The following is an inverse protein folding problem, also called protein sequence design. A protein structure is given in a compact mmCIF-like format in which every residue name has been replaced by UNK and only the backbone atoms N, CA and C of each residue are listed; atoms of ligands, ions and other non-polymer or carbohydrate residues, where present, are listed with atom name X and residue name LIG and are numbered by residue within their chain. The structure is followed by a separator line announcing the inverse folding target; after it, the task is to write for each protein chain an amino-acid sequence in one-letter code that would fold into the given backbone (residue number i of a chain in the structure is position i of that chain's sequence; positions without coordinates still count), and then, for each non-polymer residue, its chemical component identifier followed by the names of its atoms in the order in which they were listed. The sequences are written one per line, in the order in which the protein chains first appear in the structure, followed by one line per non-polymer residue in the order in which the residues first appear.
data_IF_421325127576
#
_entry.id   IF_421325127576
#
_cell.length_a   1.000
_cell.length_b   1.000
_cell.length_c   1.000
_cell.angle_alpha   90.00
_cell.angle_beta   90.00
_cell.angle_gamma   90.00
#
_symmetry.space_group_name_H-M   'P 1'
#
loop_
_entity.id
_entity.type
_entity.pdbx_description
1 polymer ?
#
# COMPACT_ATOMS: atom_id res chain seq x y z
N UNK A 1 8.34 -13.43 47.18
CA UNK A 1 7.30 -13.63 46.18
C UNK A 1 6.83 -14.99 46.60
N UNK A 2 5.95 -15.51 47.23
CA UNK A 2 5.02 -16.73 47.89
C UNK A 2 4.80 -17.02 46.51
N UNK A 3 5.45 -18.59 46.11
CA UNK A 3 5.15 -18.84 45.04
C UNK A 3 4.06 -20.35 45.41
N UNK A 4 2.33 -19.98 45.71
CA UNK A 4 1.27 -21.00 45.88
C UNK A 4 1.96 -21.89 44.52
N UNK A 5 2.45 -23.50 45.13
CA UNK A 5 2.83 -24.77 44.60
C UNK A 5 1.36 -25.67 44.13
N UNK A 6 0.45 -24.88 43.53
CA UNK A 6 -0.87 -25.67 42.84
C UNK A 6 -1.49 -25.18 41.38
N UNK A 7 -2.38 -25.80 41.11
CA UNK A 7 -2.89 -25.61 39.95
C UNK A 7 -4.35 -25.98 39.73
N UNK A 8 -4.83 -24.94 39.47
CA UNK A 8 -6.81 -25.22 39.36
C UNK A 8 -6.70 -26.49 38.31
N UNK A 9 -7.69 -27.66 39.09
CA UNK A 9 -8.26 -28.63 37.95
C UNK A 9 -8.91 -28.87 36.68
N UNK A 10 -10.43 -27.56 37.30
CA UNK A 10 -10.65 -26.57 36.41
C UNK A 10 -10.43 -26.23 34.43
N UNK A 11 -8.92 -25.46 34.99
CA UNK A 11 -8.12 -24.64 33.80
C UNK A 11 -6.93 -25.41 33.73
N UNK A 12 -6.79 -26.28 34.51
CA UNK A 12 -5.01 -26.63 34.65
C UNK A 12 -3.64 -25.72 34.84
N UNK A 13 -4.28 -24.60 34.94
CA UNK A 13 -3.10 -23.48 35.14
C UNK A 13 -2.77 -23.57 36.56
N UNK A 14 -1.54 -22.78 36.85
CA UNK A 14 -1.02 -22.73 37.96
C UNK A 14 -1.63 -21.56 38.55
N UNK A 15 -1.89 -22.00 39.83
CA UNK A 15 -2.39 -20.81 40.85
C UNK A 15 -1.28 -19.08 40.74
N UNK A 16 -1.44 -18.30 40.56
CA UNK A 16 -0.81 -16.68 40.47
C UNK A 16 -1.41 -16.32 41.68
N UNK A 17 -0.46 -14.96 42.05
CA UNK A 17 -1.03 -14.70 43.64
C UNK A 17 -1.98 -13.84 44.03
N UNK A 18 -2.57 -13.79 42.67
CA UNK A 18 -4.18 -13.28 42.36
C UNK A 18 -5.30 -14.19 41.51
N UNK A 19 -6.35 -14.09 42.46
CA UNK A 19 -7.81 -14.63 41.72
C UNK A 19 -7.49 -16.14 42.44
N UNK A 20 -7.55 -16.57 43.35
CA UNK A 20 -7.61 -17.73 44.24
C UNK A 20 -8.83 -17.60 45.05
N UNK A 21 -9.87 -18.94 45.19
CA UNK A 21 -10.42 -19.00 45.57
C UNK A 21 -10.65 -20.84 46.43
N UNK A 22 -11.31 -20.62 47.80
CA UNK A 22 -11.68 -21.69 48.29
C UNK A 22 -13.22 -22.04 48.21
N UNK A 23 -13.70 -23.32 48.16
CA UNK A 23 -14.92 -23.78 48.68
C UNK A 23 -14.76 -24.06 50.10
N UNK A 24 -15.89 -24.11 50.81
CA UNK A 24 -16.38 -24.68 52.22
C UNK A 24 -15.03 -26.52 52.66
N UNK A 25 -15.17 -26.67 51.39
CA UNK A 25 -14.74 -27.99 51.14
C UNK A 25 -13.56 -28.25 51.53
N UNK A 26 -12.85 -26.73 51.50
CA UNK A 26 -11.61 -26.76 51.22
C UNK A 26 -10.54 -26.81 49.77
N UNK A 27 -10.94 -27.03 48.91
CA UNK A 27 -10.47 -27.40 47.68
C UNK A 27 -10.75 -26.18 46.88
N UNK A 28 -9.57 -25.25 45.93
CA UNK A 28 -9.06 -24.52 45.92
C UNK A 28 -8.99 -24.11 43.81
N UNK A 29 -9.67 -23.34 43.92
CA UNK A 29 -9.58 -22.89 41.99
C UNK A 29 -9.75 -21.37 42.07
N UNK A 30 -9.23 -20.96 40.59
CA UNK A 30 -9.73 -19.51 40.23
C UNK A 30 -10.91 -19.15 40.63
N UNK A 31 -10.76 -18.17 40.89
CA UNK A 31 -12.80 -17.54 41.36
C UNK A 31 -13.44 -17.64 39.97
N UNK A 32 -12.98 -17.10 39.00
CA UNK A 32 -13.86 -17.29 37.91
C UNK A 32 -14.48 -18.89 36.99
N UNK A 33 -12.80 -19.42 37.37
CA UNK A 33 -13.71 -21.11 37.40
C UNK A 33 -14.42 -21.76 37.60
N UNK A 34 -14.22 -21.57 38.86
CA UNK A 34 -15.40 -22.17 40.28
C UNK A 34 -16.75 -21.57 40.30
N UNK A 35 -16.57 -20.30 39.34
CA UNK A 35 -18.11 -19.16 39.12
C UNK A 35 -18.83 -20.19 38.33
N UNK A 36 -17.90 -19.89 37.27
CA UNK A 36 -18.33 -20.69 35.75
C UNK A 36 -19.04 -22.56 36.13
N UNK A 37 -18.11 -22.90 36.71
CA UNK A 37 -18.61 -24.40 37.28
C UNK A 37 -20.08 -24.52 37.87
N UNK A 38 -20.37 -23.66 38.69
CA UNK A 38 -21.35 -23.76 39.68
C UNK A 38 -22.66 -22.97 39.06
N UNK A 39 -22.52 -22.64 38.10
CA UNK A 39 -23.67 -22.17 37.14
C UNK A 39 -24.20 -23.14 36.73
N UNK A 40 -23.30 -24.30 36.34
CA UNK A 40 -24.06 -25.11 35.42
C UNK A 40 -24.22 -26.38 36.38
N UNK A 41 -23.38 -26.85 37.58
CA UNK A 41 -23.20 -27.92 38.33
C UNK A 41 -23.13 -27.38 40.07
N UNK A 42 -24.25 -27.67 40.95
CA UNK A 42 -24.27 -27.20 42.55
C UNK A 42 -23.02 -28.09 43.44
N UNK A 43 -21.55 -28.49 42.82
CA UNK A 43 -21.04 -29.55 43.49
C UNK A 43 -19.63 -29.39 43.38
N UNK A 44 -18.39 -29.41 44.20
CA UNK A 44 -17.36 -29.23 43.79
C UNK A 44 -17.32 -30.17 43.05
N UNK A 45 -15.73 -29.88 42.17
CA UNK A 45 -15.12 -30.50 40.79
C UNK A 45 -14.19 -31.32 41.40
N UNK A 46 -13.62 -31.60 42.63
CA UNK A 46 -12.92 -32.74 43.04
C UNK A 46 -13.45 -33.68 43.82
N UNK A 47 -14.26 -33.22 44.95
CA UNK A 47 -15.07 -34.05 46.19
C UNK A 47 -16.77 -33.97 45.92
N UNK A 48 -17.27 -33.61 45.00
CA UNK A 48 -18.52 -33.76 44.77
C UNK A 48 -19.45 -33.39 45.65
N UNK A 49 -18.87 -33.19 46.80
CA UNK A 49 -19.84 -32.09 47.76
C UNK A 49 -20.76 -30.97 47.29
N UNK A 50 -21.93 -30.60 47.93
CA UNK A 50 -22.73 -29.69 47.55
C UNK A 50 -21.95 -28.47 47.62
N UNK A 51 -21.84 -27.58 46.71
CA UNK A 51 -21.38 -25.94 46.99
C UNK A 51 -22.36 -25.45 46.23
N UNK A 52 -22.65 -24.39 46.70
CA UNK A 52 -23.56 -22.36 45.93
C UNK A 52 -22.31 -21.92 46.19
N UNK A 53 -23.00 -20.76 45.30
CA UNK A 53 -22.19 -19.56 45.07
C UNK A 53 -21.56 -18.81 46.30
N UNK A 54 -22.58 -18.89 47.23
CA UNK A 54 -22.64 -18.17 48.56
C UNK A 54 -20.95 -19.39 49.58
N UNK A 55 -20.81 -20.16 49.14
CA UNK A 55 -20.09 -21.06 49.78
C UNK A 55 -18.60 -20.73 49.14
N UNK A 56 -18.41 -19.65 48.46
CA UNK A 56 -17.27 -18.74 47.88
C UNK A 56 -16.43 -18.39 48.78
N UNK A 57 -15.10 -19.23 49.44
CA UNK A 57 -14.32 -17.72 50.11
C UNK A 57 -13.32 -17.43 48.68
N UNK A 58 -13.23 -16.11 48.52
CA UNK A 58 -12.79 -15.03 47.46
C UNK A 58 -11.47 -14.70 48.17
N UNK A 59 -11.43 -14.60 49.87
CA UNK A 59 -9.89 -13.86 49.89
C UNK A 59 -9.04 -15.32 50.95
N UNK A 60 -8.17 -15.46 50.68
CA UNK A 60 -7.62 -16.19 51.78
C UNK A 60 -6.23 -15.77 52.00
N UNK A 61 -6.31 -15.56 53.36
CA UNK A 61 -5.11 -14.94 53.59
C UNK A 61 -4.04 -15.92 54.55
N UNK A 62 -2.83 -15.91 53.87
CA UNK A 62 -1.70 -16.57 54.47
C UNK A 62 -1.00 -15.83 55.23
N UNK A 63 -0.63 -15.94 56.68
CA UNK A 63 0.51 -15.48 57.62
C UNK A 63 1.51 -16.39 57.01
N UNK A 64 2.90 -15.01 56.72
CA UNK A 64 3.71 -15.44 56.27
C UNK A 64 4.87 -15.39 57.28
N UNK A 65 5.30 -16.47 58.10
CA UNK A 65 5.88 -16.35 59.28
C UNK A 65 7.37 -16.35 59.06
N UNK A 66 7.79 -15.96 58.11
CA UNK A 66 9.26 -15.98 58.31
C UNK A 66 9.76 -14.28 57.39
N UNK A 67 9.34 -13.08 58.67
CA UNK A 67 10.38 -11.78 58.24
C UNK A 67 11.14 -12.00 59.86
N UNK A 68 12.28 -12.45 59.97
CA UNK A 68 12.86 -12.54 61.04
C UNK A 68 13.99 -12.46 61.04
N UNK A 69 14.82 -11.02 60.98
CA UNK A 69 16.14 -10.63 61.49
C UNK A 69 16.55 -9.23 60.77
N UNK A 70 15.82 -8.06 61.14
CA UNK A 70 17.11 -6.78 61.98
C UNK A 70 16.13 -6.37 62.94
N UNK A 71 17.24 -6.19 64.26
CA UNK A 71 16.67 -5.66 65.30
C UNK A 71 16.29 -3.82 65.56
N UNK A 72 15.64 -3.58 65.33
CA UNK A 72 15.17 -2.41 65.19
C UNK A 72 13.64 -2.08 65.90
N UNK A 73 13.15 -2.37 67.33
CA UNK A 73 12.19 -2.25 67.68
C UNK A 73 12.25 -0.46 68.68
N UNK A 74 13.06 0.30 67.77
CA UNK A 74 12.71 1.60 67.83
C UNK A 74 13.40 2.71 66.67
N UNK A 75 12.66 2.54 65.76
CA UNK A 75 12.45 3.04 64.14
C UNK A 75 11.61 4.52 65.11
N UNK A 76 11.84 5.31 65.26
CA UNK A 76 11.78 6.70 65.60
C UNK A 76 10.88 7.12 64.30
N UNK A 77 9.62 7.83 64.97
CA UNK A 77 8.39 8.25 63.71
C UNK A 77 9.04 9.15 62.44
N UNK A 78 10.34 9.71 62.81
CA UNK A 78 11.20 10.65 61.97
C UNK A 78 11.91 9.36 61.04
N UNK A 79 12.48 8.27 61.24
CA UNK A 79 12.97 7.11 60.64
C UNK A 79 11.86 6.90 59.54
N UNK A 80 10.97 6.12 60.24
CA UNK A 80 9.72 5.39 59.03
C UNK A 80 9.37 6.50 57.84
N UNK A 81 9.19 7.75 58.58
CA UNK A 81 9.02 9.36 57.64
C UNK A 81 10.15 9.46 56.51
N UNK A 82 10.95 9.50 56.86
CA UNK A 82 12.52 9.48 55.93
C UNK A 82 12.42 8.35 54.41
N UNK A 83 12.03 7.06 55.11
CA UNK A 83 12.01 6.00 54.46
C UNK A 83 10.55 6.11 53.34
N UNK A 84 9.41 6.79 53.53
CA UNK A 84 8.36 6.49 53.03
C UNK A 84 8.90 8.09 52.17
N UNK A 85 9.37 8.91 52.50
CA UNK A 85 9.98 10.39 51.68
C UNK A 85 10.87 9.82 50.92
N UNK A 86 12.05 8.69 51.21
CA UNK A 86 12.82 8.34 49.81
C UNK A 86 12.15 7.25 49.09
N UNK A 87 11.12 6.68 49.40
CA UNK A 87 10.31 6.00 48.19
C UNK A 87 10.13 6.59 47.29
N UNK A 88 9.17 7.40 48.17
CA UNK A 88 8.51 8.80 46.75
C UNK A 88 9.25 9.87 46.05
N UNK A 89 10.89 10.42 46.77
CA UNK A 89 11.74 10.99 45.80
C UNK A 89 12.26 9.50 44.78
N UNK A 90 11.97 8.23 44.84
CA UNK A 90 12.30 7.23 44.38
C UNK A 90 11.44 7.03 42.95
N UNK A 91 10.36 7.37 43.60
CA UNK A 91 9.22 6.87 42.62
C UNK A 91 9.05 8.07 41.40
N UNK A 92 9.01 9.76 42.42
CA UNK A 92 9.78 10.43 41.27
C UNK A 92 10.24 10.39 40.58
N UNK A 93 11.19 10.02 40.87
CA UNK A 93 12.72 9.72 40.34
C UNK A 93 12.87 8.97 39.09
N UNK A 94 11.94 7.94 39.11
CA UNK A 94 11.83 6.98 38.02
C UNK A 94 10.37 8.02 37.30
N UNK A 95 9.93 8.11 37.44
CA UNK A 95 8.68 8.87 36.71
C UNK A 95 9.35 9.95 36.01
N UNK A 96 10.62 10.75 36.43
CA UNK A 96 10.80 12.19 35.93
C UNK A 96 11.66 11.22 34.50
N UNK A 97 12.72 10.17 34.69
CA UNK A 97 13.06 9.50 33.76
C UNK A 97 12.68 9.21 32.80
N UNK A 98 10.89 8.52 32.84
CA UNK A 98 10.22 7.95 32.11
C UNK A 98 10.23 9.57 31.00
N UNK A 99 9.62 10.50 32.04
CA UNK A 99 8.99 11.62 31.05
C UNK A 99 10.38 12.03 30.23
N UNK A 100 11.72 12.35 30.55
CA UNK A 100 12.69 12.98 29.53
C UNK A 100 12.78 11.73 28.70
N UNK A 101 12.73 10.00 28.69
CA UNK A 101 12.98 9.59 28.00
C UNK A 101 12.06 9.76 26.91
N UNK A 102 10.57 9.90 27.06
CA UNK A 102 9.36 10.34 26.23
C UNK A 102 9.58 11.32 25.23
N UNK A 103 10.01 12.47 26.61
CA UNK A 103 10.38 14.30 25.54
C UNK A 103 11.95 13.77 24.44
N UNK A 104 12.73 13.09 25.16
CA UNK A 104 13.61 12.85 23.96
C UNK A 104 13.31 11.83 23.02
N UNK A 105 12.33 10.78 22.50
CA UNK A 105 11.74 10.27 21.43
C UNK A 105 10.97 11.32 20.84
N UNK A 106 10.31 12.27 21.34
CA UNK A 106 9.00 12.90 20.71
C UNK A 106 9.84 14.30 19.98
N UNK A 107 11.18 14.70 20.10
CA UNK A 107 12.23 15.51 19.79
C UNK A 107 12.64 14.69 18.93
N UNK A 108 13.45 14.01 18.52
CA UNK A 108 13.95 13.04 17.36
C UNK A 108 13.18 12.92 16.45
N UNK A 109 11.43 12.24 16.56
CA UNK A 109 10.49 12.07 16.08
C UNK A 109 10.11 13.65 15.00
N UNK A 110 10.14 14.68 16.06
CA UNK A 110 9.84 15.87 15.54
C UNK A 110 10.91 16.52 14.60
N UNK A 111 11.75 16.37 14.98
CA UNK A 111 13.79 16.58 14.18
C UNK A 111 13.13 15.89 12.69
N UNK A 112 12.98 14.46 13.13
CA UNK A 112 12.96 13.76 11.90
C UNK A 112 11.41 13.93 10.95
N UNK A 113 10.31 14.47 11.11
CA UNK A 113 9.32 14.66 10.66
C UNK A 113 9.36 16.80 10.19
N UNK A 114 10.38 17.01 11.03
CA UNK A 114 11.09 18.54 10.32
C UNK A 114 11.38 18.38 8.94
N UNK A 115 12.59 17.28 8.46
CA UNK A 115 13.05 17.26 7.50
C UNK A 115 12.44 16.64 6.85
N UNK A 116 11.92 15.91 7.19
CA UNK A 116 10.93 15.13 5.75
C UNK A 116 9.64 16.20 5.26
N UNK A 117 9.18 17.39 6.34
CA UNK A 117 8.57 18.45 5.53
C UNK A 117 9.11 19.39 4.52
N UNK A 118 10.58 19.85 4.92
CA UNK A 118 11.61 20.33 3.96
C UNK A 118 11.80 19.66 2.63
N UNK A 119 12.08 18.49 2.78
CA UNK A 119 12.24 17.73 1.63
C UNK A 119 11.01 17.72 0.86
N UNK A 120 9.98 17.49 1.21
CA UNK A 120 8.86 17.29 0.65
C UNK A 120 8.22 18.95 -0.43
N UNK A 121 8.19 19.58 1.05
CA UNK A 121 8.65 21.10 0.25
C UNK A 121 9.48 20.97 -0.96
N UNK A 122 10.67 21.26 -0.55
CA UNK A 122 11.66 21.07 -2.27
C UNK A 122 11.29 20.21 -3.10
N UNK A 123 10.92 19.00 -3.44
CA UNK A 123 10.20 18.29 -3.99
C UNK A 123 9.47 18.85 -4.57
N UNK A 124 7.72 19.33 -3.92
CA UNK A 124 6.93 20.23 -4.79
C UNK A 124 7.22 21.29 -5.48
N UNK A 125 8.16 22.05 -4.92
CA UNK A 125 8.91 23.06 -5.97
C UNK A 125 9.29 22.87 -7.38
N UNK A 126 10.07 22.28 -6.99
CA UNK A 126 10.87 21.03 -8.11
C UNK A 126 9.83 20.66 -9.19
N UNK A 127 8.87 19.66 -8.49
CA UNK A 127 7.54 19.51 -9.38
C UNK A 127 6.53 20.02 -10.10
N UNK A 128 5.97 21.26 -9.39
CA UNK A 128 6.10 22.32 -9.81
C UNK A 128 6.73 23.04 -11.40
N UNK A 129 8.20 23.25 -11.04
CA UNK A 129 8.90 23.88 -12.17
C UNK A 129 8.44 23.32 -13.18
N UNK A 130 8.97 21.67 -13.02
CA UNK A 130 8.62 20.80 -14.16
C UNK A 130 7.69 20.70 -15.11
N UNK A 131 6.41 20.73 -14.26
CA UNK A 131 5.12 20.71 -14.70
C UNK A 131 4.77 21.88 -15.32
N UNK A 132 5.12 23.22 -14.86
CA UNK A 132 5.18 24.13 -15.74
C UNK A 132 5.64 23.96 -16.98
N UNK A 133 7.11 23.62 -17.11
CA UNK A 133 7.76 23.34 -18.24
C UNK A 133 7.36 22.62 -19.26
N UNK A 134 6.65 21.71 -18.63
CA UNK A 134 5.97 20.77 -19.88
C UNK A 134 4.79 21.35 -20.13
N UNK A 135 4.21 22.06 -19.19
CA UNK A 135 2.93 22.41 -19.87
C UNK A 135 3.14 23.94 -21.55
N UNK A 136 3.77 24.42 -20.89
CA UNK A 136 4.61 25.64 -21.81
C UNK A 136 5.22 24.36 -23.10
N UNK A 137 5.79 23.34 -23.28
CA UNK A 137 6.31 22.55 -24.09
C UNK A 137 5.19 22.05 -25.16
N UNK A 138 4.01 21.29 -23.69
CA UNK A 138 2.98 20.55 -24.74
C UNK A 138 1.92 22.03 -25.56
N UNK A 139 1.90 23.33 -25.05
CA UNK A 139 1.16 24.44 -25.59
C UNK A 139 2.13 24.56 -26.75
N UNK A 140 3.33 24.80 -27.00
CA UNK A 140 4.01 25.41 -27.96
C UNK A 140 3.77 23.83 -28.82
N UNK A 141 3.79 22.65 -28.79
CA UNK A 141 3.86 21.60 -29.40
C UNK A 141 2.50 21.37 -30.23
N UNK A 142 1.25 21.88 -29.70
CA UNK A 142 -0.24 22.02 -29.86
C UNK A 142 -0.14 23.21 -30.82
N UNK A 143 -0.17 24.37 -30.71
CA UNK A 143 0.63 25.43 -31.59
C UNK A 143 1.37 24.80 -33.04
N UNK A 144 2.24 24.27 -32.82
CA UNK A 144 2.76 23.65 -34.34
C UNK A 144 1.76 22.46 -34.58
N UNK A 145 1.10 22.01 -34.17
CA UNK A 145 0.16 20.66 -34.70
C UNK A 145 -0.94 21.54 -35.82
N UNK A 146 -1.62 22.67 -35.06
CA UNK A 146 -2.29 23.32 -35.63
C UNK A 146 -1.75 23.90 -36.98
N UNK A 147 -0.77 24.73 -37.19
CA UNK A 147 -0.02 25.29 -37.95
C UNK A 147 0.05 24.24 -38.81
N UNK A 148 0.64 22.63 -38.63
CA UNK A 148 0.74 21.90 -39.28
C UNK A 148 -0.63 21.37 -40.14
N UNK A 149 -1.45 21.13 -39.35
CA UNK A 149 -2.97 20.96 -39.77
C UNK A 149 -3.38 21.79 -41.12
N UNK A 150 -3.30 23.16 -40.29
CA UNK A 150 -3.99 24.13 -41.24
C UNK A 150 -3.19 23.63 -42.91
N UNK A 151 -1.50 23.61 -43.53
CA UNK A 151 -0.48 23.32 -43.87
C UNK A 151 -1.05 22.21 -44.83
N UNK A 152 -1.66 21.17 -44.10
CA UNK A 152 -1.77 19.93 -44.55
C UNK A 152 -3.84 19.96 -45.59
N UNK A 153 -4.33 21.30 -44.44
CA UNK A 153 -5.74 21.42 -45.24
C UNK A 153 -5.38 22.47 -46.45
N UNK A 154 -4.21 23.61 -46.77
CA UNK A 154 -4.22 24.23 -47.70
C UNK A 154 -3.51 23.95 -49.05
N UNK A 155 -2.96 22.50 -48.76
CA UNK A 155 -2.09 21.89 -49.75
C UNK A 155 -3.49 21.03 -50.31
N UNK A 156 -3.91 20.42 -49.61
CA UNK A 156 -5.46 19.65 -49.66
C UNK A 156 -6.42 20.42 -51.09
N UNK A 157 -6.53 21.44 -50.51
CA UNK A 157 -7.30 22.25 -51.23
C UNK A 157 -7.04 22.61 -52.49
N UNK A 158 -5.29 22.70 -52.38
CA UNK A 158 -4.69 23.07 -53.83
C UNK A 158 -4.85 21.66 -54.68
N UNK A 159 -4.45 20.81 -54.11
CA UNK A 159 -4.37 19.49 -55.15
C UNK A 159 -5.63 19.38 -55.66
N UNK A 160 -7.19 19.47 -55.01
CA UNK A 160 -8.51 19.63 -55.14
C UNK A 160 -8.39 20.59 -56.38
N UNK A 161 -8.19 21.67 -56.41
CA UNK A 161 -8.35 23.10 -57.57
C UNK A 161 -7.43 21.93 -58.73
N UNK A 162 -6.27 21.24 -58.76
CA UNK A 162 -5.97 21.10 -59.97
C UNK A 162 -6.60 19.85 -60.64
N UNK A 163 -6.75 19.01 -59.48
CA UNK A 163 -7.21 17.64 -60.02
C UNK A 163 -8.96 17.98 -60.36
N UNK A 164 -9.32 18.82 -60.00
CA UNK A 164 -11.08 18.44 -60.41
C UNK A 164 -11.08 18.84 -61.84
N UNK A 165 -10.76 19.96 -62.37
CA UNK A 165 -10.41 20.20 -63.89
C UNK A 165 -9.75 19.41 -64.31
N UNK A 166 -7.99 18.60 -64.26
CA UNK A 166 -7.75 17.91 -64.95
C UNK A 166 -9.14 16.22 -64.98
N UNK A 167 -9.43 16.00 -63.81
CA UNK A 167 -10.49 14.83 -63.91
C UNK A 167 -11.54 14.79 -64.88
N UNK A 168 -12.52 16.40 -64.61
CA UNK A 168 -13.01 16.47 -65.97
C UNK A 168 -12.83 16.70 -66.99
N UNK A 169 -11.98 17.04 -67.30
CA UNK A 169 -10.82 17.10 -68.75
C UNK A 169 -11.02 15.96 -69.29
N UNK A 170 -10.78 14.69 -68.56
CA UNK A 170 -10.18 13.45 -68.82
C UNK A 170 -11.12 12.69 -69.13
N UNK A 171 -12.50 13.31 -68.54
CA UNK A 171 -14.21 12.85 -68.27
C UNK A 171 -14.86 12.97 -69.81
N UNK A 172 -14.78 14.55 -69.67
CA UNK A 172 -15.36 14.83 -71.29
C UNK A 172 -14.63 14.37 -72.72
N UNK A 173 -13.17 14.63 -72.11
CA UNK A 173 -12.26 13.43 -73.59
C UNK A 173 -12.79 12.29 -73.91
N UNK A 174 -13.04 11.20 -72.39
CA UNK A 174 -13.24 9.80 -72.61
C UNK A 174 -14.83 10.04 -73.04
N UNK A 175 -15.86 10.75 -73.16
CA UNK A 175 -17.05 10.67 -73.79
C UNK A 175 -17.36 10.91 -74.61
N UNK A 176 -16.12 12.18 -75.26
CA UNK A 176 -15.97 12.19 -76.86
C UNK A 176 -15.50 10.94 -77.55
N UNK A 177 -14.61 10.51 -77.16
CA UNK A 177 -14.11 9.40 -77.71
C UNK A 177 -15.15 8.05 -77.47
N UNK A 178 -15.89 7.76 -76.73
CA UNK A 178 -17.15 7.15 -76.29
C UNK A 178 -18.15 7.34 -77.31
N UNK A 179 -18.42 8.47 -77.31
CA UNK A 179 -19.92 9.35 -78.56
C UNK A 179 -18.85 8.93 -80.10
N UNK A 180 -17.75 9.14 -80.14
CA UNK A 180 -17.01 9.07 -81.58
C UNK A 180 -16.62 7.60 -81.83
N UNK A 181 -16.89 6.62 -81.06
CA UNK A 181 -16.72 4.85 -81.21
C UNK A 181 -18.07 4.78 -81.38
N UNK A 182 -19.14 5.17 -80.65
CA UNK A 182 -20.76 4.98 -81.06
C UNK A 182 -21.45 5.41 -82.54
N UNK A 183 -21.08 6.46 -83.26
CA UNK A 183 -21.20 7.03 -84.47
C UNK A 183 -20.39 6.95 -85.79
N UNK A 184 -19.83 5.19 -85.71
CA UNK A 184 -18.67 4.96 -86.68
C UNK A 184 -20.26 4.36 -87.37
N UNK A 185 -20.54 3.72 -88.48
CA UNK A 185 -21.18 3.01 -89.15
C UNK A 185 -20.43 1.74 -89.29
N UNK A 186 -21.02 0.72 -88.71
CA UNK A 186 -20.38 -1.00 -89.03
C UNK A 186 -20.02 -1.24 -90.03
N UNK A 187 -18.99 -0.73 -90.90
CA UNK A 187 -18.72 -1.94 -92.29
C UNK A 187 -17.53 -2.56 -91.97
N UNK A 188 -18.45 -4.07 -92.28
CA UNK A 188 -17.29 -4.94 -91.91
C UNK A 188 -15.87 -5.66 -92.61
N UNK A 189 -15.20 -6.10 -92.10
CA UNK A 189 -14.34 -7.06 -92.40
C UNK A 189 -12.63 -7.33 -91.51
N UNK A 190 -13.27 -9.08 -90.96
CA UNK A 190 -12.57 -10.18 -91.63
C UNK A 190 -11.00 -9.61 -91.42
N UNK A 191 -10.52 -10.84 -90.57
CA UNK A 191 -9.14 -11.39 -90.76
C UNK A 191 -8.07 -10.99 -89.72
N UNK A 192 -7.47 -11.96 -88.61
CA UNK A 192 -6.51 -12.60 -88.51
C UNK A 192 -5.34 -12.25 -87.88
N UNK A 193 -4.60 -12.57 -86.68
CA UNK A 193 -3.76 -12.70 -86.04
C UNK A 193 -2.60 -11.61 -86.00
N UNK A 194 -2.32 -11.32 -84.40
CA UNK A 194 -1.17 -12.08 -83.90
C UNK A 194 -0.58 -11.23 -82.18
N UNK A 195 -0.79 -12.45 -81.74
CA UNK A 195 -0.48 -12.09 -79.73
C UNK A 195 1.22 -11.61 -79.79
N UNK A 196 1.78 -11.04 -79.11
CA UNK A 196 3.01 -11.52 -78.09
C UNK A 196 2.74 -11.23 -76.52
N UNK A 197 3.40 -12.02 -75.82
CA UNK A 197 3.24 -12.31 -74.47
C UNK A 197 3.77 -10.84 -73.71
N UNK A 198 3.07 -11.19 -71.93
CA UNK A 198 3.71 -10.82 -71.06
C UNK A 198 4.22 -9.53 -70.71
N UNK A 199 3.50 -9.15 -69.05
CA UNK A 199 4.59 -9.45 -67.84
C UNK A 199 3.84 -8.85 -66.97
N UNK A 200 3.20 -9.89 -66.06
CA UNK A 200 2.42 -9.36 -64.66
C UNK A 200 3.22 -8.83 -63.80
N UNK A 201 3.16 -8.20 -62.92
CA UNK A 201 3.59 -7.85 -61.87
C UNK A 201 2.52 -7.08 -60.48
N UNK A 202 2.82 -8.03 -59.17
CA UNK A 202 2.03 -8.12 -57.88
C UNK A 202 2.36 -6.95 -57.59
N UNK A 203 1.02 -6.64 -56.44
CA UNK A 203 0.74 -5.44 -55.70
C UNK A 203 1.86 -5.83 -54.22
N UNK A 204 1.92 -4.66 -53.94
CA UNK A 204 2.70 -3.85 -52.81
C UNK A 204 1.83 -4.46 -51.84
N UNK A 205 2.44 -5.11 -50.67
CA UNK A 205 1.67 -5.22 -49.02
C UNK A 205 1.84 -3.91 -48.26
N UNK A 206 0.80 -3.36 -47.18
CA UNK A 206 1.17 -3.10 -46.10
C UNK A 206 2.32 -3.30 -45.47
N UNK A 207 3.38 -2.57 -45.27
CA UNK A 207 4.13 -2.11 -44.06
C UNK A 207 3.26 -1.81 -42.52
N UNK A 208 2.81 -2.88 -41.52
CA UNK A 208 2.60 -1.93 -40.22
C UNK A 208 3.94 -3.11 -39.76
N UNK A 209 4.41 -1.58 -39.40
CA UNK A 209 5.82 -1.84 -38.05
C UNK A 209 5.46 -1.40 -36.58
N UNK A 210 5.06 -2.03 -35.93
CA UNK A 210 5.03 -1.73 -34.38
C UNK A 210 5.90 -1.44 -33.44
N UNK A 211 6.34 -0.94 -32.63
CA UNK A 211 7.02 -0.37 -31.42
C UNK A 211 7.83 -1.99 -31.34
N UNK A 212 9.22 -2.49 -31.22
CA UNK A 212 10.16 -2.61 -29.91
C UNK A 212 11.85 -2.43 -30.18
N UNK A 213 12.35 -1.47 -29.42
CA UNK A 213 13.80 -1.54 -29.58
C UNK A 213 13.82 -1.74 -27.66
N UNK A 214 13.73 -2.84 -27.02
CA UNK A 214 14.56 -2.55 -25.16
C UNK A 214 16.16 -2.43 -25.66
N UNK A 215 15.96 -2.19 -24.48
CA UNK A 215 17.50 -1.37 -24.76
C UNK A 215 18.41 -2.93 -24.23
N UNK A 216 19.69 -3.46 -24.68
CA UNK A 216 20.93 -3.11 -23.81
C UNK A 216 22.44 -3.52 -24.64
N UNK A 217 22.96 -3.41 -23.68
CA UNK A 217 24.73 -3.46 -24.09
C UNK A 217 25.85 -2.19 -24.31
N UNK A 218 26.63 -1.86 -23.76
CA UNK A 218 28.04 -2.06 -23.71
C UNK A 218 28.47 -1.89 -21.91
N UNK A 219 28.96 -2.82 -21.21
CA UNK A 219 29.64 -2.42 -20.40
C UNK A 219 31.35 -2.28 -20.86
N UNK A 220 32.23 -1.62 -20.20
CA UNK A 220 33.19 -1.81 -20.25
C UNK A 220 34.08 -0.94 -19.22
N UNK A 221 35.16 -1.09 -18.07
CA UNK A 221 35.66 -1.04 -17.27
C UNK A 221 36.52 0.50 -16.81
N UNK A 222 36.75 0.57 -15.88
CA UNK A 222 37.63 0.09 -15.12
C UNK A 222 37.99 0.63 -13.22
N UNK A 223 38.45 -0.23 -12.53
CA UNK A 223 38.53 0.33 -11.17
C UNK A 223 39.68 1.49 -10.96
N UNK A 224 40.02 2.11 -10.46
CA UNK A 224 41.49 2.78 -9.60
C UNK A 224 41.76 4.49 -9.22
N UNK A 225 40.86 4.86 -8.59
CA UNK A 225 41.80 5.62 -7.39
C UNK A 225 40.80 5.87 -5.71
#
# INVERSE_FOLDING_TARGET
MIEIRGKCVICTQRFLTHNISALHCGHIFHYDCIMQWLRCSLTCPTCRAFCDTSQIVNHLFFDDPDEHNDSSLLASPTSQRLHFAEEAIRELKNSLHRKEEEVRYLKDSHALAKIMAERESLKNAQLSKENALLNAKNKEMERKLETAKRRQRELRDLCDVWEKPLKERLRARNNATTSRVMEKPRENADSRDVLPKRRTRRPLADRKNGCQEDANLSDSKEEEQ
#
